data_IF_593967552166
#
_entry.id   IF_593967552166
#
_cell.length_a   1.000
_cell.length_b   1.000
_cell.length_c   1.000
_cell.angle_alpha   90.00
_cell.angle_beta   90.00
_cell.angle_gamma   90.00
#
_symmetry.space_group_name_H-M   'P 1'
#
loop_
_entity.id
_entity.type
_entity.pdbx_description
1 polymer ?
#
# COMPACT_ATOMS: atom_id res chain seq x y z
N UNK A 1 -35.04 -15.11 -67.92
CA UNK A 1 -35.66 -13.68 -67.45
C UNK A 1 -35.58 -13.94 -65.78
N UNK A 2 -36.54 -15.26 -65.40
CA UNK A 2 -36.41 -15.94 -64.05
C UNK A 2 -35.06 -15.89 -63.62
N UNK A 3 -34.42 -16.53 -64.22
CA UNK A 3 -32.92 -17.18 -63.68
C UNK A 3 -32.00 -16.21 -63.15
N UNK A 4 -31.74 -14.40 -64.01
CA UNK A 4 -31.01 -14.02 -63.63
C UNK A 4 -31.82 -13.12 -62.57
N UNK A 5 -32.91 -12.57 -61.95
CA UNK A 5 -33.12 -12.40 -61.26
C UNK A 5 -32.86 -13.21 -60.19
N UNK A 6 -33.53 -14.75 -59.79
CA UNK A 6 -32.94 -15.40 -58.69
C UNK A 6 -31.23 -15.34 -58.46
N UNK A 7 -30.06 -14.92 -59.51
CA UNK A 7 -28.89 -14.82 -59.47
C UNK A 7 -28.70 -13.63 -58.44
N UNK A 8 -29.75 -12.72 -59.22
CA UNK A 8 -29.23 -11.53 -58.50
C UNK A 8 -30.04 -11.64 -56.62
N UNK A 9 -30.87 -12.05 -56.94
CA UNK A 9 -31.23 -11.93 -55.13
C UNK A 9 -30.30 -12.96 -54.44
N UNK A 10 -29.38 -14.22 -54.95
CA UNK A 10 -28.74 -14.67 -54.54
C UNK A 10 -27.06 -13.61 -54.24
N UNK A 11 -26.88 -12.90 -55.07
CA UNK A 11 -25.53 -12.14 -54.59
C UNK A 11 -25.89 -11.39 -54.04
N UNK A 12 -27.59 -10.58 -53.94
CA UNK A 12 -27.62 -9.58 -52.76
C UNK A 12 -27.81 -10.08 -51.26
N UNK A 13 -28.28 -11.57 -51.33
CA UNK A 13 -28.13 -11.95 -50.02
C UNK A 13 -27.14 -12.13 -49.79
N UNK A 14 -26.10 -12.67 -50.42
CA UNK A 14 -24.67 -12.71 -50.01
C UNK A 14 -23.79 -11.58 -49.42
N UNK A 15 -23.97 -10.32 -50.31
CA UNK A 15 -23.93 -9.51 -49.75
C UNK A 15 -23.90 -8.89 -48.15
N UNK A 16 -25.48 -9.03 -48.07
CA UNK A 16 -25.84 -8.59 -46.76
C UNK A 16 -25.50 -9.64 -45.52
N UNK A 17 -25.09 -10.70 -46.08
CA UNK A 17 -24.50 -11.59 -45.07
C UNK A 17 -23.35 -11.55 -45.02
N UNK A 18 -22.18 -10.76 -45.76
CA UNK A 18 -20.89 -10.78 -45.99
C UNK A 18 -20.64 -9.01 -45.51
N UNK A 19 -21.91 -8.42 -44.59
CA UNK A 19 -21.68 -7.22 -43.96
C UNK A 19 -21.55 -7.85 -42.84
N UNK A 20 -20.65 -6.57 -42.05
CA UNK A 20 -19.99 -6.93 -40.65
C UNK A 20 -21.07 -6.48 -40.06
N UNK A 21 -21.54 -7.37 -39.09
CA UNK A 21 -22.95 -6.97 -37.63
C UNK A 21 -22.06 -5.95 -36.86
N UNK A 22 -21.22 -5.33 -37.29
CA UNK A 22 -20.82 -3.67 -36.95
C UNK A 22 -21.14 -2.43 -37.33
N UNK A 23 -21.87 -2.83 -38.31
CA UNK A 23 -23.07 -1.33 -38.50
C UNK A 23 -24.05 -1.36 -38.09
N UNK A 24 -23.76 -0.64 -36.75
CA UNK A 24 -25.16 -0.62 -35.92
C UNK A 24 -24.97 0.93 -36.54
N UNK A 25 -26.82 0.68 -36.98
CA UNK A 25 -27.80 1.58 -37.13
C UNK A 25 -26.95 2.63 -36.76
N UNK A 26 -26.99 3.93 -37.89
CA UNK A 26 -26.78 5.56 -37.62
C UNK A 26 -27.83 6.07 -36.98
N UNK A 27 -28.45 5.64 -36.27
CA UNK A 27 -29.52 6.18 -35.45
C UNK A 27 -28.97 6.48 -33.79
N UNK A 28 -27.77 5.42 -33.83
CA UNK A 28 -27.51 5.85 -31.48
C UNK A 28 -26.51 7.55 -32.08
N UNK A 29 -25.69 7.88 -32.91
CA UNK A 29 -24.91 8.71 -32.64
C UNK A 29 -26.07 10.11 -32.55
N UNK A 30 -26.70 10.54 -31.93
CA UNK A 30 -27.45 11.49 -31.91
C UNK A 30 -27.27 12.69 -30.99
N UNK A 31 -26.25 13.87 -31.58
CA UNK A 31 -25.71 14.85 -31.35
C UNK A 31 -26.15 15.69 -30.11
N UNK A 32 -27.24 15.54 -29.71
CA UNK A 32 -28.21 15.86 -28.31
C UNK A 32 -27.59 15.50 -27.27
N UNK A 33 -27.59 13.88 -27.31
CA UNK A 33 -26.88 13.13 -26.31
C UNK A 33 -25.40 13.57 -25.86
N UNK A 34 -24.86 13.83 -27.02
CA UNK A 34 -23.12 14.19 -26.31
C UNK A 34 -23.04 15.49 -26.10
N UNK A 35 -23.98 16.12 -26.65
CA UNK A 35 -24.70 17.78 -26.29
C UNK A 35 -25.20 17.66 -24.44
N UNK A 36 -25.94 17.00 -23.86
CA UNK A 36 -26.21 16.39 -22.59
C UNK A 36 -25.10 15.73 -21.96
N UNK A 37 -24.13 15.07 -21.94
CA UNK A 37 -23.46 14.74 -21.55
C UNK A 37 -22.28 15.57 -21.23
N UNK A 38 -22.31 16.43 -22.03
CA UNK A 38 -20.85 17.21 -21.84
C UNK A 38 -21.59 18.51 -21.13
N UNK A 39 -22.33 18.47 -21.07
CA UNK A 39 -23.48 20.12 -20.01
C UNK A 39 -23.59 19.00 -18.94
N UNK A 40 -23.55 17.54 -18.67
CA UNK A 40 -23.72 17.40 -17.02
C UNK A 40 -21.91 16.77 -16.81
N UNK A 41 -21.64 16.78 -17.41
CA UNK A 41 -19.78 17.34 -17.41
C UNK A 41 -19.44 18.66 -16.75
N UNK A 42 -19.70 19.49 -17.71
CA UNK A 42 -19.73 20.90 -17.33
C UNK A 42 -20.01 21.22 -15.88
N UNK A 43 -21.55 21.18 -15.48
CA UNK A 43 -22.01 21.03 -14.32
C UNK A 43 -21.38 20.62 -13.25
N UNK A 44 -20.98 19.24 -13.48
CA UNK A 44 -19.85 18.58 -12.32
C UNK A 44 -18.83 19.35 -12.46
N UNK A 45 -17.75 19.75 -13.24
CA UNK A 45 -16.96 19.83 -13.26
C UNK A 45 -16.64 21.97 -12.06
N UNK A 46 -18.23 22.57 -12.74
CA UNK A 46 -18.26 23.95 -12.35
C UNK A 46 -18.27 23.63 -11.14
N UNK A 47 -19.48 22.36 -10.02
CA UNK A 47 -19.27 22.38 -8.76
C UNK A 47 -17.77 22.07 -7.99
N UNK A 48 -17.44 20.87 -8.60
CA UNK A 48 -16.30 20.72 -8.19
C UNK A 48 -15.01 22.11 -7.69
N UNK A 49 -15.12 22.91 -8.96
CA UNK A 49 -14.41 24.10 -8.89
C UNK A 49 -15.06 25.05 -7.89
N UNK A 50 -16.07 24.98 -7.39
CA UNK A 50 -16.86 26.20 -6.04
C UNK A 50 -16.41 25.30 -5.24
N UNK A 51 -16.58 23.40 -5.12
CA UNK A 51 -15.87 23.19 -3.81
C UNK A 51 -14.53 23.31 -3.48
N UNK A 52 -13.48 23.40 -4.51
CA UNK A 52 -12.09 23.35 -4.17
C UNK A 52 -11.63 25.22 -4.16
N UNK A 53 -12.75 26.28 -4.55
CA UNK A 53 -12.97 27.49 -4.12
C UNK A 53 -12.71 27.97 -2.85
N UNK A 54 -14.32 27.07 -2.38
CA UNK A 54 -14.43 26.76 -1.07
C UNK A 54 -13.45 26.42 0.07
N UNK A 55 -12.87 25.27 -0.29
CA UNK A 55 -11.46 24.86 0.54
C UNK A 55 -10.69 25.65 0.31
N UNK A 56 -10.51 26.71 -0.81
CA UNK A 56 -8.97 27.61 -0.62
C UNK A 56 -9.23 28.73 -0.06
N UNK A 57 -10.48 29.13 0.42
CA UNK A 57 -11.11 30.58 0.87
C UNK A 57 -10.92 29.82 2.80
N UNK A 58 -11.23 28.58 3.21
CA UNK A 58 -11.14 27.80 4.32
C UNK A 58 -9.24 28.21 4.61
N UNK A 59 -8.45 27.55 3.88
CA UNK A 59 -7.09 27.55 4.38
C UNK A 59 -6.61 29.06 4.31
N UNK A 60 -7.27 29.75 3.68
CA UNK A 60 -7.29 31.07 3.77
C UNK A 60 -6.86 32.00 4.76
N UNK A 61 -8.28 31.23 5.72
CA UNK A 61 -8.68 31.79 7.06
C UNK A 61 -7.60 31.47 7.91
N UNK A 62 -7.24 32.44 9.17
CA UNK A 62 -6.37 32.47 10.36
C UNK A 62 -6.64 31.59 11.10
N UNK A 63 -6.02 30.82 11.26
CA UNK A 63 -5.94 29.92 12.26
C UNK A 63 -5.42 30.31 13.66
N UNK A 64 -6.08 30.11 14.63
CA UNK A 64 -6.40 30.58 15.91
C UNK A 64 -5.14 30.94 16.58
N UNK A 65 -4.08 30.93 16.14
CA UNK A 65 -2.32 31.17 16.79
C UNK A 65 -2.07 32.42 16.36
N UNK A 66 -2.52 33.17 15.09
CA UNK A 66 -1.54 34.14 14.62
C UNK A 66 -2.38 35.56 15.12
N UNK A 67 -1.59 36.78 15.64
CA UNK A 67 -2.24 37.73 15.79
C UNK A 67 -3.56 38.66 14.62
N UNK A 68 -4.30 38.34 15.04
CA UNK A 68 -5.14 39.08 13.85
C UNK A 68 -4.51 41.17 13.56
N UNK A 69 -4.09 41.24 12.34
CA UNK A 69 -4.40 42.25 12.15
C UNK A 69 -5.27 43.05 11.99
N UNK A 70 -5.52 44.57 12.40
CA UNK A 70 -6.49 44.85 12.72
C UNK A 70 -7.13 45.49 11.71
N UNK A 71 -6.64 45.80 10.57
CA UNK A 71 -7.47 45.91 9.54
C UNK A 71 -7.78 44.98 8.17
N UNK A 72 -6.94 43.87 8.51
CA UNK A 72 -7.48 42.68 7.39
C UNK A 72 -9.11 42.57 7.89
N UNK A 73 -9.15 42.65 9.16
CA UNK A 73 -10.88 42.27 9.53
C UNK A 73 -11.74 43.18 8.74
N UNK A 74 -11.28 44.81 8.58
CA UNK A 74 -12.19 45.70 8.06
C UNK A 74 -12.12 44.62 6.79
N UNK A 75 -11.39 44.55 5.73
CA UNK A 75 -11.56 44.46 4.55
C UNK A 75 -12.18 42.69 4.09
N UNK A 76 -12.46 42.40 5.00
CA UNK A 76 -12.89 40.55 5.60
C UNK A 76 -14.66 41.35 5.87
N UNK A 77 -14.39 42.02 6.74
CA UNK A 77 -16.85 42.84 6.96
C UNK A 77 -17.12 43.31 6.11
N UNK A 78 -15.98 44.09 4.71
CA UNK A 78 -16.56 44.77 3.72
C UNK A 78 -16.53 43.78 2.88
N UNK A 79 -16.50 42.54 2.76
CA UNK A 79 -16.11 41.84 1.76
C UNK A 79 -17.72 41.23 1.63
N UNK A 80 -17.59 40.78 3.46
CA UNK A 80 -18.46 40.06 3.72
C UNK A 80 -20.33 41.09 3.37
N UNK A 81 -20.21 41.91 4.04
CA UNK A 81 -21.70 43.06 3.86
C UNK A 81 -21.73 42.91 2.31
N UNK A 82 -20.91 43.09 1.19
CA UNK A 82 -20.84 43.42 -0.26
C UNK A 82 -21.68 42.09 -0.37
N UNK A 83 -21.05 40.50 0.25
CA UNK A 83 -21.71 39.73 -0.43
C UNK A 83 -23.21 39.18 0.14
N UNK A 84 -23.42 39.68 1.32
CA UNK A 84 -25.28 39.77 2.08
C UNK A 84 -25.89 40.53 1.25
N UNK A 85 -25.42 41.72 0.87
CA UNK A 85 -25.70 42.57 -0.33
C UNK A 85 -26.42 42.30 -1.49
N UNK A 86 -25.38 40.94 -2.02
CA UNK A 86 -25.55 40.33 -3.38
C UNK A 86 -26.43 39.59 -3.23
N UNK A 87 -26.40 38.84 -2.11
CA UNK A 87 -27.69 37.82 -1.60
C UNK A 87 -28.67 38.28 -1.72
N UNK A 88 -28.79 39.44 -0.55
CA UNK A 88 -30.43 40.14 -0.57
C UNK A 88 -30.62 40.57 -2.45
N UNK A 89 -30.32 40.93 -2.86
CA UNK A 89 -30.53 41.18 -4.19
C UNK A 89 -30.47 40.23 -5.11
N UNK A 90 -30.05 39.28 -5.04
CA UNK A 90 -30.19 37.70 -5.73
C UNK A 90 -31.45 37.10 -5.23
N UNK A 91 -31.78 37.27 -3.85
CA UNK A 91 -33.06 37.03 -3.17
C UNK A 91 -34.73 37.39 -3.99
N UNK A 92 -34.32 38.96 -4.07
CA UNK A 92 -35.38 39.76 -4.73
C UNK A 92 -35.10 39.70 -6.03
N UNK A 93 -34.46 39.34 -6.68
CA UNK A 93 -34.53 39.08 -8.07
C UNK A 93 -35.33 37.30 -8.19
N UNK A 94 -35.27 36.40 -7.39
CA UNK A 94 -35.78 35.75 -7.50
C UNK A 94 -36.98 35.85 -7.07
N UNK A 95 -37.76 36.64 -6.20
CA UNK A 95 -38.90 37.36 -6.03
C UNK A 95 -39.44 37.65 -7.41
N UNK A 96 -38.73 38.83 -8.02
CA UNK A 96 -39.27 39.20 -9.09
C UNK A 96 -39.46 37.94 -10.32
N UNK A 97 -38.73 37.53 -10.92
CA UNK A 97 -38.88 36.22 -11.47
C UNK A 97 -40.19 35.26 -11.26
N UNK A 98 -40.65 35.03 -9.32
CA UNK A 98 -41.60 34.01 -9.24
C UNK A 98 -42.71 35.37 -10.07
N UNK A 99 -43.01 36.40 -9.30
CA UNK A 99 -43.58 37.15 -9.32
C UNK A 99 -43.67 37.29 -10.73
N UNK A 100 -42.86 37.54 -11.76
CA UNK A 100 -42.85 37.52 -13.02
C UNK A 100 -43.48 36.17 -13.55
N UNK A 101 -43.19 34.95 -13.44
CA UNK A 101 -43.98 33.19 -13.66
C UNK A 101 -45.27 33.39 -13.76
N UNK A 102 -45.84 33.88 -12.60
CA UNK A 102 -47.32 34.24 -11.82
C UNK A 102 -47.87 35.30 -12.53
N UNK A 103 -47.50 36.09 -13.01
CA UNK A 103 -47.82 37.35 -13.56
C UNK A 103 -48.18 36.67 -15.38
N UNK A 104 -47.05 35.99 -16.04
CA UNK A 104 -47.73 35.29 -16.98
C UNK A 104 -48.34 34.17 -16.85
N UNK A 105 -48.24 33.51 -15.93
CA UNK A 105 -49.43 32.35 -15.79
C UNK A 105 -50.70 32.78 -15.83
N UNK A 106 -51.41 34.15 -14.84
CA UNK A 106 -52.24 34.57 -14.88
C UNK A 106 -52.74 35.75 -16.39
N UNK A 107 -51.81 36.22 -16.98
CA UNK A 107 -51.86 36.12 -18.54
C UNK A 107 -52.26 35.29 -19.28
N UNK A 108 -51.77 34.22 -18.83
CA UNK A 108 -52.04 32.86 -19.78
C UNK A 108 -53.63 32.16 -19.78
N UNK A 109 -53.53 32.54 -18.42
CA UNK A 109 -55.03 31.79 -17.73
C UNK A 109 -56.12 32.54 -18.30
N UNK A 110 -55.84 34.20 -18.69
CA UNK A 110 -57.08 34.56 -19.15
C UNK A 110 -57.03 34.17 -20.37
N UNK A 111 -56.35 33.69 -21.47
CA UNK A 111 -56.94 32.67 -22.23
C UNK A 111 -57.37 31.42 -22.81
N UNK A 112 -57.64 30.56 -21.89
CA UNK A 112 -57.86 29.29 -21.81
C UNK A 112 -58.64 29.17 -20.23
N UNK A 113 -59.96 28.74 -20.11
CA UNK A 113 -60.70 27.99 -19.35
C UNK A 113 -60.59 26.53 -19.83
N UNK A 114 -59.72 25.84 -19.08
CA UNK A 114 -59.56 24.71 -19.05
C UNK A 114 -58.59 24.03 -17.88
N UNK A 115 -59.19 23.05 -16.66
CA UNK A 115 -58.45 23.14 -15.65
C UNK A 115 -57.92 22.00 -15.31
N UNK A 116 -56.82 21.99 -14.48
CA UNK A 116 -56.01 20.90 -13.95
C UNK A 116 -54.65 19.90 -14.42
N UNK A 117 -54.35 20.06 -15.82
CA UNK A 117 -53.33 19.71 -16.41
C UNK A 117 -51.99 20.57 -15.41
N UNK A 118 -51.23 19.84 -14.49
CA UNK A 118 -49.95 19.74 -14.18
C UNK A 118 -49.27 19.97 -15.58
N UNK A 119 -48.58 20.81 -16.00
CA UNK A 119 -47.73 20.64 -17.25
C UNK A 119 -46.84 19.66 -17.28
N UNK A 120 -46.55 18.86 -18.08
CA UNK A 120 -45.61 17.53 -18.48
C UNK A 120 -44.58 17.91 -17.83
N UNK A 121 -44.02 18.94 -18.02
CA UNK A 121 -42.51 19.65 -17.47
C UNK A 121 -42.45 19.26 -16.19
N UNK A 122 -43.03 19.67 -15.41
CA UNK A 122 -42.99 19.42 -13.78
C UNK A 122 -42.83 17.87 -13.66
N UNK A 123 -43.53 16.98 -14.15
CA UNK A 123 -43.96 16.00 -13.94
C UNK A 123 -42.34 15.15 -14.29
N UNK A 124 -41.70 15.53 -15.25
CA UNK A 124 -40.41 15.10 -15.86
C UNK A 124 -39.23 16.09 -14.68
N UNK A 125 -39.86 16.64 -13.73
CA UNK A 125 -38.39 17.44 -13.16
C UNK A 125 -38.50 16.95 -11.58
N UNK A 126 -39.98 16.03 -11.45
CA UNK A 126 -40.20 15.56 -10.31
C UNK A 126 -39.05 14.06 -10.22
N UNK A 127 -39.77 13.01 -11.58
CA UNK A 127 -38.76 11.97 -11.47
C UNK A 127 -37.20 12.44 -11.87
N UNK A 128 -36.81 13.58 -12.43
CA UNK A 128 -35.70 13.72 -12.39
C UNK A 128 -35.06 14.56 -10.85
N UNK A 129 -35.66 14.46 -10.27
CA UNK A 129 -35.77 15.17 -8.57
C UNK A 129 -35.48 13.04 -7.89
N UNK A 130 -36.17 12.59 -8.01
CA UNK A 130 -36.07 11.42 -7.68
C UNK A 130 -35.20 10.35 -7.71
N UNK A 131 -34.53 10.40 -8.98
CA UNK A 131 -33.46 9.88 -9.44
C UNK A 131 -32.20 10.64 -8.86
N UNK A 132 -32.22 11.66 -9.15
CA UNK A 132 -30.75 12.33 -8.38
C UNK A 132 -31.05 12.21 -7.02
N UNK A 133 -31.87 11.44 -5.97
CA UNK A 133 -31.91 11.58 -4.62
C UNK A 133 -31.25 9.66 -4.53
N UNK A 134 -31.90 9.20 -5.41
CA UNK A 134 -31.48 7.36 -5.23
C UNK A 134 -30.02 7.67 -5.51
N UNK A 135 -29.47 8.10 -6.63
CA UNK A 135 -28.45 8.46 -7.26
C UNK A 135 -27.57 8.62 -5.79
N UNK A 136 -28.24 10.09 -5.13
CA UNK A 136 -26.91 10.14 -3.60
C UNK A 136 -27.40 9.19 -2.78
N UNK A 137 -28.61 8.77 -2.40
CA UNK A 137 -28.35 7.36 -1.70
C UNK A 137 -27.32 6.58 -1.93
N UNK A 138 -27.25 6.06 -3.59
CA UNK A 138 -26.34 5.18 -3.63
C UNK A 138 -24.75 5.30 -3.20
N UNK A 139 -24.53 6.79 -4.07
CA UNK A 139 -22.96 7.75 -3.47
C UNK A 139 -22.52 7.54 -2.31
N UNK A 140 -23.96 8.06 -1.10
CA UNK A 140 -23.44 7.66 0.14
C UNK A 140 -23.26 6.29 0.54
N UNK A 141 -23.71 5.40 -0.07
CA UNK A 141 -23.66 3.61 0.05
C UNK A 141 -22.28 3.88 0.36
N UNK A 142 -22.00 4.14 -1.23
CA UNK A 142 -20.49 3.41 -1.22
C UNK A 142 -18.95 4.29 -0.79
N UNK A 143 -19.62 5.81 -0.39
CA UNK A 143 -18.75 6.31 0.32
C UNK A 143 -18.85 5.57 1.65
N UNK A 144 -20.03 5.05 2.07
CA UNK A 144 -19.66 4.43 3.72
C UNK A 144 -18.70 3.06 3.54
N UNK A 145 -18.96 2.44 2.64
CA UNK A 145 -17.99 1.33 2.55
C UNK A 145 -16.69 1.74 2.06
N UNK A 146 -16.44 2.49 1.33
CA UNK A 146 -15.08 2.74 1.22
C UNK A 146 -14.24 3.22 2.77
N UNK A 147 -15.05 4.33 3.50
CA UNK A 147 -14.57 4.36 4.94
C UNK A 147 -14.33 3.31 5.71
N UNK A 148 -15.37 2.11 5.62
CA UNK A 148 -14.57 1.05 6.18
C UNK A 148 -14.14 0.15 5.88
N UNK A 149 -14.04 -0.36 4.41
CA UNK A 149 -12.64 -0.86 4.19
C UNK A 149 -11.44 -0.27 4.77
N UNK A 150 -11.46 1.61 4.37
CA UNK A 150 -10.32 2.09 4.70
C UNK A 150 -9.86 2.00 6.01
N UNK A 151 -10.79 1.68 6.89
CA UNK A 151 -10.96 1.60 8.83
C UNK A 151 -10.23 -0.06 8.84
N UNK A 152 -10.79 -0.77 8.03
CA UNK A 152 -10.31 -2.59 8.28
C UNK A 152 -8.73 -2.32 7.77
N UNK A 153 -8.59 -1.35 6.34
CA UNK A 153 -6.85 -1.70 6.37
C UNK A 153 -6.12 -1.01 7.38
N UNK A 154 -6.90 -0.08 7.82
CA UNK A 154 -5.61 0.52 8.81
C UNK A 154 -5.22 -0.37 10.17
N UNK A 155 -6.49 -0.82 10.75
CA UNK A 155 -6.34 -1.54 11.50
C UNK A 155 -5.70 -3.02 11.56
N UNK A 156 -5.33 -3.33 10.11
CA UNK A 156 -4.95 -4.86 9.70
C UNK A 156 -3.16 -4.30 9.71
N UNK A 157 -3.37 -3.33 9.52
CA UNK A 157 -2.20 -2.30 9.50
C UNK A 157 -1.47 -2.35 10.68
N UNK A 158 -2.09 -2.01 11.38
CA UNK A 158 -1.25 -2.03 13.15
C UNK A 158 -1.72 -3.62 13.36
N UNK A 159 -1.93 -4.35 13.38
CA UNK A 159 -1.63 -5.91 13.49
C UNK A 159 -0.22 -6.13 12.93
N UNK A 160 -0.10 -5.90 11.49
CA UNK A 160 0.82 -6.49 10.84
C UNK A 160 2.13 -5.87 11.60
N UNK A 161 1.88 -4.93 12.07
CA UNK A 161 3.39 -3.98 12.55
C UNK A 161 3.60 -3.82 14.37
N UNK A 162 2.78 -4.37 14.74
CA UNK A 162 2.75 -5.54 16.05
C UNK A 162 3.20 -6.61 15.60
N UNK A 163 2.88 -7.73 15.06
CA UNK A 163 3.69 -8.50 14.63
C UNK A 163 5.30 -8.58 14.35
N UNK A 164 4.98 -7.73 13.31
CA UNK A 164 6.57 -7.53 12.97
C UNK A 164 7.47 -6.54 13.98
N UNK A 165 6.92 -6.42 15.04
CA UNK A 165 7.60 -5.92 16.65
C UNK A 165 8.34 -7.03 16.99
N UNK A 166 7.00 -7.98 17.32
CA UNK A 166 7.25 -8.96 18.05
C UNK A 166 8.33 -10.42 17.17
N UNK A 167 8.20 -10.20 16.31
CA UNK A 167 9.10 -10.58 15.16
C UNK A 167 10.20 -10.72 15.35
N UNK A 168 11.00 -9.26 15.57
CA UNK A 168 12.04 -8.42 16.12
C UNK A 168 12.76 -9.23 16.84
N UNK A 169 11.93 -9.04 18.14
CA UNK A 169 11.78 -9.22 19.50
C UNK A 169 12.53 -11.15 19.50
N UNK A 170 12.01 -11.77 18.79
CA UNK A 170 12.21 -13.02 18.91
C UNK A 170 13.93 -13.13 18.23
N UNK A 171 13.94 -12.36 17.05
CA UNK A 171 14.84 -12.62 16.58
C UNK A 171 16.40 -12.38 17.27
N UNK A 172 15.96 -11.23 17.83
CA UNK A 172 17.16 -10.47 19.12
C UNK A 172 17.72 -11.73 19.77
N UNK A 173 16.30 -12.32 20.77
CA UNK A 173 16.33 -12.83 21.60
C UNK A 173 17.16 -14.21 21.30
N UNK A 174 16.18 -14.62 19.64
CA UNK A 174 17.45 -15.93 19.25
C UNK A 174 19.23 -15.91 19.25
N UNK A 175 19.32 -14.34 18.17
CA UNK A 175 20.99 -14.09 17.99
C UNK A 175 21.68 -14.10 19.38
N UNK A 176 20.55 -13.97 20.45
CA UNK A 176 21.64 -13.82 21.94
C UNK A 176 21.21 -15.31 22.83
N UNK A 177 20.86 -15.88 22.43
CA UNK A 177 20.84 -17.53 22.82
C UNK A 177 22.16 -18.23 22.02
N UNK A 178 22.22 -17.80 20.30
CA UNK A 178 23.44 -18.58 19.84
C UNK A 178 24.38 -17.63 20.52
N UNK A 179 24.91 -16.56 20.88
CA UNK A 179 25.76 -15.73 21.31
C UNK A 179 26.25 -17.26 22.60
N UNK A 180 25.38 -16.80 23.79
CA UNK A 180 25.39 -17.84 24.67
C UNK A 180 25.97 -18.85 24.27
N UNK A 181 25.53 -19.69 23.33
CA UNK A 181 25.91 -21.07 23.40
C UNK A 181 27.14 -21.32 22.47
N UNK A 182 27.21 -20.24 22.24
CA UNK A 182 28.90 -19.99 21.14
C UNK A 182 29.91 -19.83 22.39
N UNK A 183 29.64 -18.99 23.51
CA UNK A 183 30.29 -18.45 24.71
C UNK A 183 30.95 -19.42 25.17
N UNK A 184 29.36 -20.70 25.55
CA UNK A 184 29.33 -21.91 26.55
C UNK A 184 30.43 -23.01 26.18
N UNK A 185 30.05 -22.91 24.66
CA UNK A 185 31.27 -23.82 24.03
C UNK A 185 32.78 -23.70 23.89
N UNK A 186 32.57 -22.19 23.44
CA UNK A 186 34.56 -21.98 23.65
C UNK A 186 34.98 -21.98 25.25
N UNK A 187 34.12 -21.69 26.10
CA UNK A 187 34.88 -21.88 27.38
C UNK A 187 35.00 -23.57 27.77
N UNK A 188 33.67 -24.48 27.71
CA UNK A 188 34.08 -25.61 27.73
C UNK A 188 35.57 -26.53 26.62
N UNK A 189 35.26 -25.74 25.32
CA UNK A 189 37.22 -25.75 24.58
C UNK A 189 38.33 -25.39 25.25
N UNK A 190 38.19 -24.34 25.69
CA UNK A 190 39.48 -23.86 26.80
C UNK A 190 39.43 -24.55 28.16
N UNK A 191 38.68 -25.02 28.29
CA UNK A 191 38.32 -26.31 30.01
C UNK A 191 39.26 -27.76 29.40
N UNK A 192 39.26 -27.81 28.29
CA UNK A 192 39.27 -29.02 27.62
C UNK A 192 41.04 -29.05 26.98
N UNK A 193 41.34 -28.45 26.75
CA UNK A 193 42.75 -27.90 26.35
C UNK A 193 43.62 -28.00 27.29
N UNK A 194 43.15 -26.90 28.26
CA UNK A 194 43.63 -27.05 29.92
C UNK A 194 43.70 -28.38 29.86
N UNK A 195 43.07 -28.85 30.44
CA UNK A 195 42.76 -30.78 31.05
C UNK A 195 44.31 -31.57 30.23
N UNK A 196 44.09 -31.32 28.82
CA UNK A 196 44.52 -32.00 28.08
C UNK A 196 46.60 -31.42 27.96
N UNK A 197 46.67 -29.85 28.10
CA UNK A 197 47.91 -29.57 28.48
C UNK A 197 48.33 -29.99 29.87
N UNK A 198 47.46 -30.46 30.65
CA UNK A 198 48.20 -30.83 31.92
C UNK A 198 48.45 -32.60 31.87
N UNK A 199 48.03 -33.20 30.71
CA UNK A 199 47.83 -34.77 30.73
C UNK A 199 49.45 -34.50 30.02
N UNK A 200 49.74 -34.03 28.91
CA UNK A 200 51.01 -33.92 28.03
C UNK A 200 52.05 -33.17 28.96
N UNK A 201 51.51 -32.49 30.02
CA UNK A 201 52.54 -32.12 30.47
C UNK A 201 53.21 -33.64 31.32
N UNK A 202 52.37 -34.15 31.98
CA UNK A 202 52.59 -35.37 32.78
C UNK A 202 53.09 -36.49 32.04
N UNK A 203 53.13 -36.66 30.82
CA UNK A 203 53.51 -37.39 29.76
C UNK A 203 54.73 -36.82 29.99
N UNK A 204 55.03 -35.28 29.32
CA UNK A 204 55.91 -35.69 28.97
C UNK A 204 57.45 -35.88 29.97
N UNK A 205 56.91 -35.36 31.50
CA UNK A 205 57.74 -35.30 32.71
C UNK A 205 58.09 -36.97 32.96
N UNK A 206 57.32 -37.75 32.79
CA UNK A 206 57.27 -39.15 32.94
C UNK A 206 58.37 -40.02 31.40
N UNK A 207 58.10 -39.38 30.40
CA UNK A 207 58.94 -39.65 29.52
C UNK A 207 60.68 -39.03 29.54
N UNK A 208 60.66 -37.91 30.59
CA UNK A 208 62.49 -37.68 31.13
C UNK A 208 62.51 -38.66 32.07
N UNK A 209 61.60 -38.55 32.97
CA UNK A 209 62.07 -39.81 34.18
C UNK A 209 62.66 -40.98 33.46
N UNK A 210 61.68 -41.57 32.46
CA UNK A 210 62.10 -42.51 31.58
C UNK A 210 63.37 -42.92 31.43
N UNK A 211 63.48 -41.67 29.83
CA UNK A 211 64.80 -41.60 29.66
C UNK A 211 66.27 -41.65 30.36
N UNK A 212 65.87 -40.46 31.67
CA UNK A 212 66.85 -40.81 32.82
C UNK A 212 67.19 -42.35 33.72
N UNK A 213 66.01 -42.33 34.09
CA UNK A 213 66.25 -44.01 34.80
C UNK A 213 66.48 -44.86 33.81
N UNK A 214 66.67 -44.88 32.45
CA UNK A 214 67.17 -45.88 31.64
C UNK A 214 68.88 -45.01 31.81
N UNK A 215 68.93 -44.20 31.17
CA UNK A 215 70.43 -43.36 31.02
C UNK A 215 71.80 -43.69 32.37
N UNK A 216 70.56 -43.55 33.79
CA UNK A 216 71.33 -44.17 34.61
C UNK A 216 71.50 -45.34 34.96
N UNK A 217 70.36 -46.58 34.94
CA UNK A 217 70.56 -47.71 34.71
C UNK A 217 71.80 -48.36 33.97
N UNK A 218 72.77 -48.98 34.46
CA UNK A 218 74.58 -49.28 33.76
C UNK A 218 73.73 -50.85 33.05
N UNK A 219 72.70 -50.79 32.06
CA UNK A 219 72.64 -51.60 30.92
C UNK A 219 73.05 -51.23 29.98
N UNK A 220 73.91 -52.58 29.33
CA UNK A 220 74.59 -52.14 28.23
C UNK A 220 74.03 -52.09 26.72
N UNK A 221 73.52 -50.98 26.45
CA UNK A 221 72.97 -50.40 25.58
C UNK A 221 72.92 -50.90 24.31
N UNK A 222 74.37 -51.15 23.77
CA UNK A 222 74.89 -51.64 22.69
C UNK A 222 74.28 -53.26 22.27
N UNK A 223 74.03 -54.13 23.27
CA UNK A 223 73.49 -55.50 23.68
C UNK A 223 71.93 -55.29 22.94
N UNK A 224 71.41 -54.83 23.42
CA UNK A 224 69.58 -55.16 23.55
C UNK A 224 69.45 -53.43 22.65
N UNK A 225 69.10 -53.71 21.41
CA UNK A 225 68.86 -52.69 20.37
C UNK A 225 67.32 -51.91 20.93
N UNK A 226 66.66 -53.14 21.44
CA UNK A 226 65.37 -52.35 21.84
C UNK A 226 65.20 -51.16 23.15
N UNK A 227 66.12 -51.17 23.66
CA UNK A 227 66.35 -50.49 24.78
C UNK A 227 66.79 -48.71 24.13
N UNK A 228 67.68 -49.22 23.00
CA UNK A 228 68.22 -47.92 21.85
C UNK A 228 67.14 -47.44 21.56
N UNK A 229 67.06 -47.87 20.44
CA UNK A 229 65.35 -47.87 19.56
C UNK A 229 64.19 -47.06 20.44
N UNK A 230 63.77 -47.15 21.57
CA UNK A 230 63.31 -46.46 22.64
C UNK A 230 63.42 -44.92 23.10
N UNK A 231 64.97 -45.40 23.18
CA UNK A 231 65.19 -44.16 23.96
C UNK A 231 65.18 -43.15 22.60
N UNK A 232 65.69 -43.93 21.53
CA UNK A 232 65.73 -42.59 20.25
C UNK A 232 64.21 -41.95 20.05
N UNK A 233 63.16 -42.87 20.07
CA UNK A 233 61.70 -42.60 19.64
C UNK A 233 61.24 -42.01 21.43
N UNK A 234 61.89 -41.85 22.21
CA UNK A 234 61.08 -40.95 23.09
C UNK A 234 62.22 -39.77 23.65
N UNK A 235 63.00 -39.60 22.91
CA UNK A 235 63.76 -38.49 22.88
C UNK A 235 63.57 -36.98 23.40
N UNK A 236 62.07 -37.09 22.27
CA UNK A 236 61.46 -35.90 21.80
C UNK A 236 60.55 -35.27 22.59
N UNK A 237 60.24 -34.06 23.28
CA UNK A 237 59.03 -33.47 23.84
C UNK A 237 58.00 -34.00 22.83
N UNK A 238 56.66 -33.94 23.88
CA UNK A 238 55.41 -33.84 23.38
C UNK A 238 55.11 -32.77 22.55
N UNK A 239 54.38 -31.96 21.77
CA UNK A 239 53.71 -30.95 21.82
C UNK A 239 51.99 -31.25 21.06
N UNK A 240 51.04 -30.12 21.42
CA UNK A 240 49.47 -30.21 20.88
C UNK A 240 49.65 -30.60 18.92
N UNK A 241 50.80 -30.02 18.64
CA UNK A 241 50.98 -29.90 17.17
C UNK A 241 51.57 -31.22 16.63
N UNK A 242 52.35 -31.60 17.56
CA UNK A 242 52.61 -32.89 17.05
C UNK A 242 51.44 -34.32 17.08
N UNK A 243 50.04 -33.87 17.63
CA UNK A 243 49.09 -34.58 17.28
C UNK A 243 48.30 -34.09 16.67
N UNK A 244 47.88 -32.95 16.02
CA UNK A 244 47.32 -32.58 14.69
C UNK A 244 47.94 -33.15 13.46
N UNK A 245 46.82 -34.29 13.07
CA UNK A 245 47.73 -34.16 11.46
C UNK A 245 47.71 -33.06 10.42
N UNK A 246 48.36 -32.86 9.81
CA UNK A 246 48.33 -31.72 8.92
C UNK A 246 47.51 -31.52 7.92
N UNK A 247 46.10 -30.91 8.19
CA UNK A 247 44.90 -30.45 7.22
C UNK A 247 45.61 -29.85 6.24
N UNK A 248 46.13 -29.73 5.88
CA UNK A 248 46.69 -29.45 4.58
C UNK A 248 46.26 -30.20 3.26
N UNK A 249 45.26 -30.66 3.10
CA UNK A 249 44.69 -31.55 1.99
C UNK A 249 43.13 -31.41 2.20
N UNK A 250 42.37 -29.85 1.93
CA UNK A 250 41.30 -29.52 0.91
C UNK A 250 41.21 -28.54 0.03
N UNK A 251 41.93 -28.01 -1.35
CA UNK A 251 41.65 -27.26 -1.96
C UNK A 251 40.48 -27.99 -3.11
#
# INVERSE_FOLDING_TARGET
MMDTLQEQLKTLRETIDAFPIGAATCNEYSLENEIARTADTITLVSARLLMLRAQDKQRRLPQDTELLDLRQFSEVLDEYAEEISKASLRKLAWKNSIEASEIRRLIADSALDEPGTCPESFQILVDLLTTVTSLNCHLRGVLKEQRDTALQITDRRKELQLKLQNYKELLVAQELDWQEHAVGQERENIELKKRLQLKLEKLNVMRILMVNLIGFSNINYIKHQQWTDMLIEKQGLLSLQSFTPSDSAAQ
#
